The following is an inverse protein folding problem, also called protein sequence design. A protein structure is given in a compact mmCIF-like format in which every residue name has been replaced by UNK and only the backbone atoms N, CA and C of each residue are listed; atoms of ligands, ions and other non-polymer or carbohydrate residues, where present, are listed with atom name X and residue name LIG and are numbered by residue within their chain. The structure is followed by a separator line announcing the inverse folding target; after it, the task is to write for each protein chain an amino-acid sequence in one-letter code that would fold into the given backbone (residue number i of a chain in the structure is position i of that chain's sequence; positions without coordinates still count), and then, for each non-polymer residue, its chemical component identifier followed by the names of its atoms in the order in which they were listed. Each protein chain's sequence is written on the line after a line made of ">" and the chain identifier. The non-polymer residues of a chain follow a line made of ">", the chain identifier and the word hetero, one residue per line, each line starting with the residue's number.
data_IF_182286852745
#
_entry.id   IF_182286852745
#
_cell.length_a   1.000
_cell.length_b   1.000
_cell.length_c   1.000
_cell.angle_alpha   90.00
_cell.angle_beta   90.00
_cell.angle_gamma   90.00
#
_symmetry.space_group_name_H-M   'P 1'
#
loop_
_entity.id
_entity.type
_entity.pdbx_description
1 polymer ?
#
# COMPACT_ATOMS: atom_id res chain seq x y z
N UNK A 1 -11.09 -13.19 71.51
CA UNK A 1 -11.87 -13.62 70.18
C UNK A 1 -11.92 -13.04 68.87
N UNK A 2 -10.96 -13.47 68.01
CA UNK A 2 -10.38 -12.36 66.72
C UNK A 2 -10.76 -13.32 65.64
N UNK A 3 -11.75 -12.52 64.78
CA UNK A 3 -11.85 -12.73 63.97
C UNK A 3 -11.43 -12.99 62.44
N UNK A 4 -10.58 -13.96 61.66
CA UNK A 4 -9.75 -13.72 60.80
C UNK A 4 -11.13 -13.54 59.48
N UNK A 5 -10.98 -12.24 58.93
CA UNK A 5 -11.33 -12.16 57.32
C UNK A 5 -9.69 -12.63 56.78
N UNK A 6 -10.95 -13.80 55.74
CA UNK A 6 -10.40 -14.41 54.81
C UNK A 6 -10.63 -13.73 53.39
N UNK A 7 -9.62 -12.76 52.93
CA UNK A 7 -10.08 -11.88 51.51
C UNK A 7 -9.96 -12.77 50.58
N UNK A 8 -10.51 -13.33 49.89
CA UNK A 8 -10.79 -13.74 48.30
C UNK A 8 -10.08 -12.91 47.43
N UNK A 9 -8.86 -12.99 47.80
CA UNK A 9 -8.58 -12.67 46.18
C UNK A 9 -8.71 -13.33 44.70
N UNK A 10 -9.80 -12.82 43.91
CA UNK A 10 -10.00 -13.00 42.53
C UNK A 10 -8.72 -12.67 41.47
N UNK A 11 -7.82 -13.71 41.20
CA UNK A 11 -7.14 -13.10 40.06
C UNK A 11 -8.22 -13.14 38.50
N UNK A 12 -8.35 -11.75 38.20
CA UNK A 12 -8.43 -11.60 36.72
C UNK A 12 -7.86 -12.12 36.03
N UNK A 13 -7.48 -13.02 35.43
CA UNK A 13 -6.33 -13.45 34.13
C UNK A 13 -7.14 -12.73 32.68
N UNK A 14 -6.68 -11.29 32.68
CA UNK A 14 -6.38 -10.58 31.24
C UNK A 14 -6.62 -11.60 30.14
N UNK A 15 -6.70 -12.45 29.54
CA UNK A 15 -6.40 -13.09 27.98
C UNK A 15 -6.29 -11.78 27.15
N UNK A 16 -5.19 -10.94 26.87
CA UNK A 16 -5.36 -10.35 25.36
C UNK A 16 -5.15 -11.13 24.56
N UNK A 17 -6.06 -11.48 23.69
CA UNK A 17 -6.23 -12.17 22.49
C UNK A 17 -4.82 -11.22 21.68
N UNK A 18 -3.79 -11.17 21.37
CA UNK A 18 -3.03 -10.89 20.08
C UNK A 18 -3.93 -11.01 18.78
N UNK A 19 -4.98 -10.01 18.31
CA UNK A 19 -5.50 -9.94 16.77
C UNK A 19 -4.14 -9.73 16.18
N UNK A 20 -3.82 -10.69 15.38
CA UNK A 20 -2.65 -10.28 14.33
C UNK A 20 -3.63 -10.09 13.64
N UNK A 21 -2.90 -8.55 13.03
CA UNK A 21 -3.91 -8.12 11.66
C UNK A 21 -3.52 -9.16 10.61
N UNK A 22 -4.61 -9.57 10.26
CA UNK A 22 -4.71 -10.63 8.84
C UNK A 22 -4.38 -9.62 7.44
N UNK A 23 -3.36 -9.48 7.40
CA UNK A 23 -2.76 -9.28 5.91
C UNK A 23 -3.82 -9.48 4.51
N UNK A 24 -4.46 -8.51 4.43
CA UNK A 24 -5.20 -9.21 2.46
C UNK A 24 -4.25 -10.04 1.67
N UNK A 25 -3.08 -9.55 1.74
CA UNK A 25 -2.06 -10.00 1.21
C UNK A 25 -0.76 -11.06 1.34
N UNK A 26 -0.45 -11.57 1.20
CA UNK A 26 1.09 -12.73 1.59
C UNK A 26 2.11 -12.63 0.51
N UNK A 27 3.27 -12.28 0.59
CA UNK A 27 4.18 -12.12 0.07
C UNK A 27 4.93 -13.72 0.26
N UNK A 28 4.92 -14.43 -0.40
CA UNK A 28 5.62 -15.63 -0.31
C UNK A 28 7.12 -16.11 -0.27
N UNK A 29 7.70 -16.93 -0.06
CA UNK A 29 9.22 -16.83 -0.29
C UNK A 29 9.79 -17.22 -1.58
N UNK A 30 8.92 -17.71 -2.55
CA UNK A 30 8.73 -18.36 -3.45
C UNK A 30 8.64 -17.35 -4.74
N UNK A 31 8.52 -15.64 -4.13
CA UNK A 31 7.61 -14.84 -4.81
C UNK A 31 6.58 -15.18 -5.32
N UNK A 32 5.76 -15.76 -5.45
CA UNK A 32 4.42 -15.76 -5.22
C UNK A 32 3.29 -14.88 -4.17
N UNK A 33 2.50 -14.62 -4.46
CA UNK A 33 1.74 -13.66 -4.05
C UNK A 33 0.21 -14.28 -3.61
N UNK A 34 -0.11 -14.60 -1.80
CA UNK A 34 -1.69 -14.86 -2.01
C UNK A 34 -2.36 -13.74 -1.49
N UNK A 35 -3.47 -13.94 -2.17
CA UNK A 35 -4.40 -12.74 -1.69
C UNK A 35 -5.61 -13.35 -1.04
N UNK A 36 -5.92 -13.04 -0.20
CA UNK A 36 -7.05 -13.10 0.92
C UNK A 36 -8.52 -12.31 0.88
N UNK A 37 -9.42 -13.21 0.67
CA UNK A 37 -10.90 -11.63 0.97
C UNK A 37 -12.11 -12.22 1.59
N UNK A 38 -12.07 -11.52 3.11
CA UNK A 38 -13.38 -12.66 3.26
C UNK A 38 -14.55 -11.89 3.16
N UNK A 39 -15.72 -13.05 2.99
CA UNK A 39 -16.80 -12.27 2.73
C UNK A 39 -17.39 -13.48 2.40
N UNK A 40 -18.90 -13.83 3.30
CA UNK A 40 -19.48 -14.72 3.69
C UNK A 40 -20.72 -15.18 2.34
N UNK A 41 -20.96 -13.60 2.15
CA UNK A 41 -22.58 -13.62 1.26
C UNK A 41 -21.82 -13.21 -0.25
N UNK A 42 -20.76 -13.15 -0.52
CA UNK A 42 -20.48 -13.17 -2.04
C UNK A 42 -20.74 -14.98 -2.88
N UNK A 43 -20.93 -14.64 -3.52
CA UNK A 43 -20.84 -15.64 -5.07
C UNK A 43 -20.08 -16.14 -5.81
N UNK A 44 -19.44 -15.24 -6.12
CA UNK A 44 -17.96 -15.28 -6.74
C UNK A 44 -17.13 -13.70 -6.36
N UNK A 45 -15.78 -14.19 -6.19
CA UNK A 45 -14.39 -13.64 -5.79
C UNK A 45 -13.81 -13.58 -7.01
N UNK A 46 -13.07 -12.18 -7.55
CA UNK A 46 -11.59 -12.58 -8.17
C UNK A 46 -11.08 -11.19 -7.74
N UNK A 47 -9.70 -11.49 -8.02
CA UNK A 47 -8.47 -10.38 -8.06
C UNK A 47 -7.96 -10.22 -9.28
N UNK A 48 -7.67 -8.80 -9.79
CA UNK A 48 -7.33 -8.14 -10.64
C UNK A 48 -6.38 -7.49 -10.15
N UNK A 49 -5.38 -8.14 -10.77
CA UNK A 49 -3.85 -7.54 -10.35
C UNK A 49 -3.33 -7.21 -11.37
N UNK A 50 -2.06 -6.04 -11.47
CA UNK A 50 -1.49 -5.61 -13.09
C UNK A 50 -0.73 -6.89 -13.61
N UNK A 51 0.56 -7.62 -12.91
CA UNK A 51 1.25 -8.49 -12.99
C UNK A 51 0.24 -9.93 -13.86
N UNK A 52 -0.88 -10.41 -13.03
CA UNK A 52 -1.41 -11.39 -13.86
C UNK A 52 -2.91 -11.45 -14.19
N UNK A 53 -3.35 -10.07 -14.01
CA UNK A 53 -4.90 -9.63 -14.44
C UNK A 53 -6.10 -10.31 -13.87
N UNK A 54 -6.69 -10.64 -14.04
CA UNK A 54 -7.92 -10.95 -13.41
C UNK A 54 -7.91 -12.73 -12.95
N UNK A 55 -8.14 -12.93 -11.68
CA UNK A 55 -8.01 -14.67 -11.27
C UNK A 55 -9.06 -14.64 -10.53
N UNK A 56 -9.98 -16.24 -10.62
CA UNK A 56 -11.14 -16.31 -9.81
C UNK A 56 -9.94 -16.67 -8.18
N UNK A 57 -11.28 -16.47 -7.59
CA UNK A 57 -10.77 -16.61 -6.15
C UNK A 57 -11.71 -18.07 -5.41
N UNK A 58 -10.98 -18.98 -5.16
CA UNK A 58 -11.54 -20.39 -4.27
C UNK A 58 -12.03 -19.82 -3.01
N UNK A 59 -13.19 -20.27 -2.83
CA UNK A 59 -14.03 -20.16 -1.36
C UNK A 59 -13.30 -20.99 -0.57
N UNK A 60 -13.38 -21.12 1.04
CA UNK A 60 -13.64 -21.79 1.95
C UNK A 60 -14.68 -21.77 3.02
N UNK A 61 -16.16 -22.90 2.47
CA UNK A 61 -16.89 -22.67 2.72
C UNK A 61 -16.99 -22.66 4.35
N UNK A 62 -16.32 -23.38 5.30
CA UNK A 62 -16.11 -22.88 6.75
C UNK A 62 -15.92 -21.91 7.27
N UNK A 63 -14.82 -21.06 6.19
CA UNK A 63 -14.05 -19.55 7.20
C UNK A 63 -15.18 -18.94 6.37
N UNK A 64 -15.49 -18.91 4.81
CA UNK A 64 -16.07 -17.53 4.24
C UNK A 64 -14.51 -17.15 3.28
N UNK A 65 -13.43 -17.33 4.02
CA UNK A 65 -12.53 -16.82 3.09
C UNK A 65 -12.51 -17.68 1.70
N UNK A 66 -12.20 -16.20 1.02
CA UNK A 66 -11.72 -16.24 -0.57
C UNK A 66 -9.98 -16.23 -0.77
N UNK A 67 -9.87 -17.57 -1.63
CA UNK A 67 -8.14 -17.39 -1.41
C UNK A 67 -7.89 -17.71 -2.98
N UNK A 68 -6.40 -16.96 -3.28
CA UNK A 68 -5.43 -16.88 -4.58
C UNK A 68 -4.21 -17.42 -4.51
N UNK A 69 -3.43 -17.69 -5.02
CA UNK A 69 -1.81 -17.78 -5.22
C UNK A 69 -2.01 -17.76 -6.34
N UNK A 70 -1.28 -16.14 -6.77
CA UNK A 70 -0.61 -15.61 -7.87
C UNK A 70 0.76 -15.50 -8.10
N UNK A 71 1.79 -15.92 -9.09
CA UNK A 71 2.86 -15.20 -9.50
C UNK A 71 4.01 -17.23 -10.14
N UNK A 72 5.08 -16.61 -9.52
CA UNK A 72 6.20 -15.25 -9.03
C UNK A 72 6.31 -14.47 -9.82
N UNK A 73 6.34 -13.11 -9.13
CA UNK A 73 6.62 -11.91 -10.04
C UNK A 73 7.81 -10.98 -9.48
N UNK A 74 8.06 -10.32 -9.82
CA UNK A 74 9.22 -9.45 -9.84
C UNK A 74 8.84 -8.33 -8.47
N UNK A 75 10.23 -7.96 -7.43
CA UNK A 75 9.49 -6.97 -6.71
C UNK A 75 9.33 -5.38 -7.24
N UNK A 76 8.53 -5.15 -6.94
CA UNK A 76 7.76 -3.61 -7.22
C UNK A 76 6.28 -4.14 -6.74
N UNK A 77 5.95 -2.47 -7.03
CA UNK A 77 4.42 -1.92 -6.56
C UNK A 77 3.63 -2.06 -8.12
N UNK A 78 2.65 -2.99 -7.26
CA UNK A 78 1.46 -3.38 -8.35
C UNK A 78 0.02 -3.25 -7.65
N UNK A 79 -0.92 -2.21 -8.09
CA UNK A 79 -2.38 -1.84 -7.97
C UNK A 79 -3.08 -3.42 -8.53
N UNK A 80 -3.85 -3.34 -7.46
CA UNK A 80 -4.80 -4.67 -7.39
C UNK A 80 -6.47 -4.22 -7.09
N UNK A 81 -7.16 -5.02 -7.26
CA UNK A 81 -8.36 -4.81 -6.55
C UNK A 81 -9.21 -6.23 -6.66
N UNK A 82 -10.50 -5.94 -5.92
CA UNK A 82 -11.17 -7.11 -6.12
C UNK A 82 -12.60 -7.27 -6.26
N UNK A 83 -12.92 -8.03 -7.18
CA UNK A 83 -14.07 -7.87 -8.28
C UNK A 83 -15.44 -9.00 -7.16
N UNK A 84 -16.12 -8.36 -6.72
CA UNK A 84 -16.87 -9.08 -6.00
C UNK A 84 -18.74 -8.95 -6.49
N UNK A 85 -18.81 -10.17 -7.02
CA UNK A 85 -19.48 -10.30 -7.99
C UNK A 85 -20.10 -9.32 -8.92
N UNK A 86 -19.24 -9.30 -9.50
CA UNK A 86 -19.06 -8.43 -10.93
C UNK A 86 -18.92 -7.04 -10.51
N UNK A 87 -18.77 -6.63 -9.15
CA UNK A 87 -18.40 -5.16 -8.82
C UNK A 87 -17.34 -4.96 -7.90
N UNK A 88 -16.12 -4.12 -8.77
CA UNK A 88 -15.06 -3.62 -8.52
C UNK A 88 -14.87 -2.85 -7.17
N UNK A 89 -13.86 -3.49 -5.81
CA UNK A 89 -13.63 -3.04 -5.00
C UNK A 89 -12.28 -3.13 -4.40
N UNK A 90 -11.71 -1.90 -3.12
CA UNK A 90 -11.06 -1.65 -2.96
C UNK A 90 -10.32 -2.84 -1.89
N UNK A 91 -9.34 -3.08 -1.86
CA UNK A 91 -9.20 -4.42 -0.38
C UNK A 91 -9.34 -3.26 1.01
N UNK A 92 -10.67 -3.62 1.95
CA UNK A 92 -10.59 -3.14 3.03
C UNK A 92 -9.74 -2.95 4.24
N UNK A 93 -8.92 -4.02 3.67
CA UNK A 93 -7.83 -4.63 4.97
C UNK A 93 -6.70 -3.77 4.30
N UNK A 94 -6.21 -3.58 3.55
CA UNK A 94 -5.18 -2.74 2.97
C UNK A 94 -5.76 -0.62 2.76
N UNK A 95 -4.55 -0.48 3.90
CA UNK A 95 -4.80 1.44 3.68
C UNK A 95 -4.39 2.30 2.85
N UNK A 96 -3.10 0.56 1.88
CA UNK A 96 -2.43 1.75 1.04
C UNK A 96 -2.90 1.48 -0.45
N UNK A 97 -3.40 2.94 -1.13
CA UNK A 97 -4.30 2.62 -2.48
C UNK A 97 -3.37 3.57 -3.52
N UNK A 98 -3.74 3.29 -4.95
CA UNK A 98 -2.94 3.99 -5.75
C UNK A 98 -4.08 5.43 -6.10
N UNK A 99 -3.19 6.77 -5.81
CA UNK A 99 -4.15 8.17 -6.38
C UNK A 99 -4.75 7.55 -7.62
N UNK A 100 -5.31 7.49 -8.07
CA UNK A 100 -6.29 7.72 -9.59
C UNK A 100 -7.41 8.25 -9.41
N UNK A 101 -7.92 9.36 -10.62
CA UNK A 101 -9.22 9.57 -10.46
C UNK A 101 -10.42 9.04 -10.60
N UNK A 102 -10.44 8.37 -11.24
CA UNK A 102 -11.47 7.11 -10.78
C UNK A 102 -11.36 6.23 -10.22
N UNK A 103 -11.62 4.57 -9.75
CA UNK A 103 -11.58 3.99 -9.57
C UNK A 103 -10.11 3.80 -8.87
N UNK A 104 -10.13 3.72 -6.99
CA UNK A 104 -8.75 3.67 -6.60
C UNK A 104 -8.41 2.22 -6.49
N UNK A 105 -7.08 1.95 -7.01
CA UNK A 105 -7.11 0.56 -6.86
C UNK A 105 -6.07 0.51 -5.49
N UNK A 106 -6.15 -0.66 -4.71
CA UNK A 106 -5.37 -1.08 -3.59
C UNK A 106 -3.81 -1.32 -4.11
N UNK A 107 -2.52 -0.78 -3.07
CA UNK A 107 -1.48 -1.25 -3.46
C UNK A 107 -0.49 -2.11 -3.04
N UNK A 108 -0.53 -3.12 -3.86
CA UNK A 108 0.38 -4.05 -3.06
C UNK A 108 1.73 -3.72 -3.07
N UNK A 109 2.78 -4.03 -2.31
CA UNK A 109 4.17 -3.90 -2.68
C UNK A 109 4.82 -5.45 -2.07
N UNK A 110 5.65 -5.80 -3.25
CA UNK A 110 6.82 -6.83 -2.90
C UNK A 110 8.00 -6.51 -2.93
N UNK A 111 8.16 -6.87 -1.74
CA UNK A 111 9.77 -6.21 -1.26
C UNK A 111 11.17 -6.74 -2.16
N UNK A 112 12.04 -6.14 -2.50
CA UNK A 112 13.15 -6.76 -3.34
C UNK A 112 14.48 -7.13 -2.11
N UNK A 113 15.24 -8.33 -2.34
CA UNK A 113 16.31 -8.40 -1.71
C UNK A 113 17.12 -7.13 -0.89
N UNK A 114 17.51 -6.00 -2.08
CA UNK A 114 18.01 -4.74 -1.76
C UNK A 114 17.25 -3.47 -1.33
N UNK A 115 15.71 -3.83 -0.86
CA UNK A 115 14.87 -3.07 -1.09
C UNK A 115 14.52 -2.00 -2.45
N UNK A 116 13.52 -2.00 -2.09
CA UNK A 116 12.75 -0.98 -3.36
C UNK A 116 13.47 0.40 -3.84
N UNK A 117 13.20 1.03 -4.84
CA UNK A 117 13.99 2.10 -4.90
C UNK A 117 13.38 3.48 -4.07
N UNK A 118 12.48 3.38 -3.76
CA UNK A 118 11.49 4.65 -2.93
C UNK A 118 11.39 4.28 -1.44
N UNK A 119 12.23 2.94 -1.29
CA UNK A 119 12.28 3.13 0.18
C UNK A 119 12.74 3.95 0.90
N UNK A 120 12.24 4.39 2.28
CA UNK A 120 13.37 5.74 3.03
C UNK A 120 14.56 4.73 3.30
N UNK A 121 16.01 5.63 2.61
CA UNK A 121 17.37 5.11 3.15
C UNK A 121 17.66 6.12 3.91
N UNK A 122 19.02 5.68 4.77
CA UNK A 122 19.67 6.58 5.69
C UNK A 122 20.61 7.32 4.90
N UNK A 123 20.52 8.32 3.91
CA UNK A 123 21.36 8.75 3.20
C UNK A 123 21.00 10.07 3.44
N UNK A 124 22.03 11.13 3.04
CA UNK A 124 21.75 12.80 2.90
C UNK A 124 20.15 13.03 2.21
N UNK A 125 19.55 13.76 2.25
CA UNK A 125 17.94 13.58 1.65
C UNK A 125 18.16 15.73 0.99
N UNK A 126 17.68 15.65 -0.12
CA UNK A 126 17.21 17.11 -0.47
C UNK A 126 16.16 17.51 0.03
N UNK A 127 15.72 18.67 -0.55
CA UNK A 127 15.02 19.90 -0.36
C UNK A 127 13.46 19.74 -1.59
N UNK A 128 12.13 19.59 -1.03
CA UNK A 128 11.19 20.06 -1.87
C UNK A 128 10.83 21.01 -2.02
N UNK A 129 10.43 22.07 -3.29
CA UNK A 129 10.63 23.48 -3.29
C UNK A 129 9.30 23.82 -4.08
N UNK A 130 8.19 23.87 -3.84
CA UNK A 130 6.94 24.91 -4.16
C UNK A 130 7.04 25.95 -5.19
N UNK A 131 6.81 25.86 -6.38
CA UNK A 131 7.37 27.45 -6.96
C UNK A 131 6.16 27.78 -7.99
N UNK A 132 5.77 29.03 -7.90
CA UNK A 132 4.43 29.67 -8.33
C UNK A 132 5.66 30.28 -9.40
N UNK A 133 4.82 30.54 -10.76
CA UNK A 133 5.71 31.42 -11.87
C UNK A 133 4.32 31.70 -12.72
N UNK A 134 4.34 32.67 -13.63
CA UNK A 134 3.30 33.05 -14.41
C UNK A 134 3.69 32.43 -16.10
N UNK A 135 2.93 31.41 -16.69
CA UNK A 135 3.16 30.68 -17.79
C UNK A 135 2.68 32.05 -18.66
N UNK A 136 2.98 32.12 -19.61
CA UNK A 136 3.03 33.35 -20.60
C UNK A 136 2.49 32.34 -21.63
N UNK A 137 2.73 31.52 -21.89
CA UNK A 137 1.86 30.65 -22.88
C UNK A 137 0.78 30.00 -22.27
N UNK A 138 0.13 29.96 -21.22
CA UNK A 138 -1.15 29.76 -20.90
C UNK A 138 -2.18 30.95 -20.33
N UNK A 139 -1.00 32.48 -20.11
CA UNK A 139 -2.00 33.06 -19.33
C UNK A 139 -2.46 33.32 -17.98
N UNK A 140 -1.55 32.04 -17.33
CA UNK A 140 -2.02 31.61 -15.99
C UNK A 140 -0.76 31.41 -14.75
N UNK A 141 -1.02 31.70 -13.60
CA UNK A 141 -0.07 31.22 -12.74
C UNK A 141 -0.15 30.04 -12.68
N UNK A 142 0.98 29.42 -12.56
CA UNK A 142 1.29 28.16 -12.32
C UNK A 142 1.94 27.60 -10.87
N UNK A 143 1.91 26.18 -10.82
CA UNK A 143 2.73 25.92 -9.80
C UNK A 143 3.58 24.72 -10.27
N UNK A 144 5.10 24.44 -9.94
CA UNK A 144 5.74 23.51 -10.21
C UNK A 144 6.04 23.04 -9.00
N UNK A 145 6.46 21.44 -8.28
CA UNK A 145 7.75 20.98 -7.34
C UNK A 145 8.54 20.90 -7.76
N UNK A 146 9.81 21.37 -7.14
CA UNK A 146 11.18 21.53 -7.67
C UNK A 146 12.03 20.59 -6.57
N UNK A 147 12.49 19.15 -6.61
CA UNK A 147 12.99 18.27 -5.59
C UNK A 147 15.13 18.87 -5.97
N UNK A 148 15.46 19.39 -4.84
CA UNK A 148 16.76 19.90 -5.10
C UNK A 148 17.42 19.05 -4.49
N UNK A 149 18.60 18.37 -4.98
CA UNK A 149 19.76 17.03 -4.34
C UNK A 149 20.11 17.87 -3.30
N UNK A 150 21.18 17.02 -1.97
CA UNK A 150 21.40 17.29 -0.91
C UNK A 150 22.95 18.23 -1.43
N UNK A 151 22.89 19.41 -0.55
CA UNK A 151 23.44 20.47 -0.63
C UNK A 151 23.92 21.31 -2.06
N UNK A 152 22.43 21.59 -2.78
CA UNK A 152 22.34 22.27 -3.72
C UNK A 152 22.74 23.61 -4.05
N UNK A 153 22.32 24.54 -2.59
CA UNK A 153 22.43 25.67 -2.40
C UNK A 153 23.61 25.69 -2.06
N UNK A 154 24.61 24.92 -1.41
CA UNK A 154 26.03 25.09 -1.05
C UNK A 154 26.88 24.90 -2.09
N UNK A 155 26.36 24.52 -3.55
CA UNK A 155 27.63 24.19 -4.56
C UNK A 155 27.14 24.95 -5.67
N UNK A 156 27.13 26.05 -5.70
CA UNK A 156 27.04 26.95 -6.59
C UNK A 156 26.67 27.02 -8.32
N UNK A 157 28.26 26.21 -7.65
CA UNK A 157 29.05 26.27 -9.76
C UNK A 157 28.73 24.78 -10.10
N UNK A 158 28.13 23.77 -9.37
CA UNK A 158 28.08 22.75 -9.56
C UNK A 158 26.34 22.75 -10.85
N UNK A 159 26.77 22.00 -11.92
CA UNK A 159 25.34 21.35 -12.97
C UNK A 159 25.23 20.34 -12.49
N UNK A 160 23.81 20.34 -12.51
CA UNK A 160 22.92 19.24 -12.43
C UNK A 160 21.90 19.25 -13.77
N UNK A 161 21.89 17.32 -13.91
CA UNK A 161 20.80 17.22 -14.69
C UNK A 161 19.44 17.43 -14.40
N UNK A 162 18.60 18.09 -15.00
CA UNK A 162 17.37 17.98 -14.80
C UNK A 162 16.36 17.24 -15.37
N UNK A 163 15.54 16.61 -14.54
CA UNK A 163 14.49 15.97 -15.03
C UNK A 163 13.27 16.48 -14.69
N UNK A 164 12.65 16.10 -15.87
CA UNK A 164 11.06 16.98 -16.08
C UNK A 164 10.37 15.59 -16.41
N UNK A 165 9.71 15.49 -14.64
CA UNK A 165 8.43 14.70 -14.37
C UNK A 165 6.90 15.63 -14.57
N UNK A 166 6.43 14.90 -15.84
CA UNK A 166 4.75 15.61 -16.22
C UNK A 166 3.74 14.00 -15.96
N UNK A 167 2.64 14.04 -14.62
CA UNK A 167 1.95 13.28 -14.32
C UNK A 167 1.18 13.11 -15.69
N UNK A 168 0.63 11.67 -15.92
CA UNK A 168 -0.79 11.89 -16.64
C UNK A 168 -2.05 12.76 -16.08
N UNK A 169 -3.09 12.12 -17.11
CA UNK A 169 -4.44 13.09 -16.64
C UNK A 169 -5.18 12.34 -15.14
N UNK A 170 -4.68 11.20 -15.12
CA UNK A 170 -5.14 10.29 -13.68
C UNK A 170 -4.29 10.49 -12.71
N UNK A 171 -3.31 11.08 -12.73
CA UNK A 171 -1.99 11.08 -11.33
C UNK A 171 -2.22 12.26 -11.30
N UNK A 172 -3.02 12.43 -10.09
CA UNK A 172 -3.20 13.87 -9.12
C UNK A 172 -3.44 13.83 -7.56
#
# INVERSE_FOLDING_TARGET
>A
MYTKKNSLLTLFTVWASLATAQTSTVCNTDGTVTFQYKNDQAKEVMVDVQFAGRNAMQRNEQTGLWTVTLGPTAPDMYPYCFIVDGVSVMDPENPQYFPNEGFKNSLLEIPGKEGLAHDIKDVPHGQMEYIHYYSKSLGATNQAIVYLPPKYKENKDKRYPVFYCISGTTDT
#
